data_IF_171945390317
#
_entry.id   IF_171945390317
#
_cell.length_a   1.000
_cell.length_b   1.000
_cell.length_c   1.000
_cell.angle_alpha   90.00
_cell.angle_beta   90.00
_cell.angle_gamma   90.00
#
_symmetry.space_group_name_H-M   'P 1'
#
loop_
_entity.id
_entity.type
_entity.pdbx_description
1 polymer ?
#
# COMPACT_ATOMS: atom_id res chain seq x y z
N UNK A 1 10.67 34.58 -1.41
CA UNK A 1 11.27 33.43 -1.36
C UNK A 1 12.51 33.86 -2.02
N UNK A 2 14.02 33.78 -2.58
CA UNK A 2 14.36 34.17 -3.60
C UNK A 2 14.83 33.08 -4.45
N UNK A 3 14.98 33.06 -5.90
CA UNK A 3 15.65 32.31 -7.07
C UNK A 3 16.24 31.00 -6.50
N UNK A 4 18.05 31.42 -6.05
CA UNK A 4 18.99 30.23 -5.72
C UNK A 4 19.35 29.71 -4.52
N UNK A 5 17.81 29.57 -3.68
CA UNK A 5 18.50 28.66 -3.06
C UNK A 5 18.44 26.91 -3.07
N UNK A 6 19.65 27.05 -3.41
CA UNK A 6 19.91 25.34 -4.28
C UNK A 6 19.90 24.04 -2.72
N UNK A 7 18.74 23.43 -3.12
CA UNK A 7 18.84 22.16 -2.42
C UNK A 7 19.74 21.57 -2.66
N UNK A 8 20.89 21.88 -1.55
CA UNK A 8 22.35 21.15 -1.30
C UNK A 8 22.27 19.53 -0.52
N UNK A 9 21.13 19.04 -0.01
CA UNK A 9 21.40 17.98 0.33
C UNK A 9 19.87 17.02 0.20
N UNK A 10 19.97 16.93 -1.21
CA UNK A 10 18.80 15.52 -1.78
C UNK A 10 19.55 14.44 -1.91
N UNK A 11 18.93 13.67 -1.52
CA UNK A 11 18.99 12.14 -2.12
C UNK A 11 18.07 10.80 -2.84
N UNK A 12 18.51 11.25 -3.67
CA UNK A 12 17.70 10.06 -4.53
C UNK A 12 18.36 8.51 -4.62
N UNK A 13 17.18 7.57 -3.75
CA UNK A 13 17.53 6.31 -3.98
C UNK A 13 16.64 5.55 -4.33
N UNK A 14 16.93 4.74 -5.52
CA UNK A 14 16.25 4.11 -6.47
C UNK A 14 16.46 2.49 -6.42
N UNK A 15 15.14 1.63 -6.09
CA UNK A 15 15.36 0.07 -5.51
C UNK A 15 13.83 0.09 -4.97
N UNK A 16 13.92 -1.17 -4.72
CA UNK A 16 12.77 -2.02 -3.42
C UNK A 16 12.72 -1.40 -2.21
N UNK A 17 11.93 -0.91 -1.76
CA UNK A 17 11.88 -0.43 -0.23
C UNK A 17 12.20 -1.26 0.73
N UNK A 18 11.80 -2.76 0.49
CA UNK A 18 12.22 -3.79 1.50
C UNK A 18 13.83 -4.13 1.29
N UNK A 19 14.83 -3.78 0.53
CA UNK A 19 16.12 -4.08 -0.06
C UNK A 19 16.48 -3.00 0.69
N UNK A 20 15.98 -1.45 0.71
CA UNK A 20 16.68 -0.03 0.70
C UNK A 20 16.52 0.27 2.35
N UNK A 21 15.55 -0.04 2.84
CA UNK A 21 14.94 0.78 4.24
C UNK A 21 15.98 -0.06 5.19
N UNK A 22 16.25 -1.26 5.73
CA UNK A 22 17.22 -2.39 5.81
C UNK A 22 18.56 -1.52 5.85
N UNK A 23 19.12 -0.61 5.19
CA UNK A 23 20.47 -0.20 4.89
C UNK A 23 20.53 1.03 5.60
N UNK A 24 19.46 1.64 5.92
CA UNK A 24 19.27 3.27 6.31
C UNK A 24 19.62 3.09 7.66
N UNK A 25 20.34 3.82 8.46
CA UNK A 25 20.60 4.04 9.56
C UNK A 25 18.89 4.30 10.32
N UNK A 26 19.60 3.71 11.65
CA UNK A 26 18.26 3.81 12.33
C UNK A 26 18.16 5.33 13.11
N UNK A 27 16.77 6.14 13.39
CA UNK A 27 16.50 7.29 14.09
C UNK A 27 17.00 8.00 13.09
N UNK A 28 17.25 8.14 12.04
CA UNK A 28 17.88 9.14 10.89
C UNK A 28 17.07 10.22 10.20
N UNK A 29 15.22 9.73 10.15
CA UNK A 29 14.48 10.72 9.51
C UNK A 29 13.58 11.22 10.54
N UNK A 30 13.33 12.08 10.14
CA UNK A 30 12.37 12.76 10.98
C UNK A 30 10.34 12.81 10.54
N UNK A 31 10.97 12.87 9.24
CA UNK A 31 9.13 12.41 8.91
C UNK A 31 8.68 11.49 7.38
N UNK A 32 8.21 10.43 7.09
CA UNK A 32 7.84 9.89 6.51
C UNK A 32 6.35 10.07 5.76
N UNK A 33 6.36 10.47 4.60
CA UNK A 33 5.30 10.53 4.02
C UNK A 33 4.85 9.72 2.54
N UNK A 34 4.15 8.98 2.69
CA UNK A 34 3.49 7.85 1.62
C UNK A 34 2.77 7.91 1.24
N UNK A 35 2.26 7.21 0.10
CA UNK A 35 1.23 6.65 -0.78
C UNK A 35 1.53 5.41 -1.22
N UNK A 36 1.63 4.15 -0.51
CA UNK A 36 2.26 2.72 -1.18
C UNK A 36 1.39 2.64 -1.82
N UNK A 37 1.05 1.52 -3.31
CA UNK A 37 0.35 1.54 -4.15
C UNK A 37 -0.99 1.02 -3.29
N UNK A 38 -2.40 0.99 -4.00
CA UNK A 38 -3.03 0.77 -3.40
C UNK A 38 -4.09 -1.30 -4.00
N UNK A 39 -4.47 -1.75 -2.65
CA UNK A 39 -4.74 -3.21 -3.19
C UNK A 39 -5.53 -3.34 -3.94
N UNK A 40 -5.88 -4.12 -5.37
CA UNK A 40 -6.38 -4.46 -6.38
C UNK A 40 -6.41 -3.56 -7.30
N UNK A 41 -5.78 -1.81 -7.16
CA UNK A 41 -5.91 -0.66 -8.05
C UNK A 41 -5.13 -0.98 -9.56
N UNK A 42 -3.80 -0.92 -9.26
CA UNK A 42 -3.11 -0.42 -10.68
C UNK A 42 -1.89 -1.89 -10.93
N UNK A 43 -1.93 -2.22 -11.87
CA UNK A 43 -0.91 -3.30 -12.27
C UNK A 43 0.81 -2.11 -12.65
N UNK A 44 1.77 -2.54 -12.24
CA UNK A 44 2.84 -1.90 -12.36
C UNK A 44 3.96 -2.49 -13.19
N UNK A 45 3.58 -4.06 -13.85
CA UNK A 45 3.91 -4.92 -14.24
C UNK A 45 5.04 -5.03 -13.93
N UNK A 46 5.31 -5.35 -12.84
CA UNK A 46 6.17 -5.74 -11.63
C UNK A 46 5.72 -7.46 -11.02
N UNK A 47 7.07 -8.35 -10.83
CA UNK A 47 6.38 -9.14 -10.19
C UNK A 47 6.45 -9.04 -8.58
N UNK A 48 6.87 -8.80 -8.17
CA UNK A 48 7.04 -8.16 -6.51
C UNK A 48 6.42 -7.04 -6.26
N UNK A 49 5.57 -6.33 -7.10
CA UNK A 49 4.68 -5.21 -6.55
C UNK A 49 4.12 -5.60 -5.63
N UNK A 50 4.01 -4.59 -4.56
CA UNK A 50 2.66 -4.36 -3.69
C UNK A 50 1.65 -3.89 -3.88
N UNK A 51 0.46 -4.21 -3.50
CA UNK A 51 -0.52 -3.78 -4.33
C UNK A 51 -1.50 -4.80 -4.95
N UNK A 52 -0.67 -5.93 -5.39
CA UNK A 52 -1.35 -7.52 -6.17
C UNK A 52 -1.58 -8.52 -5.29
N UNK A 53 -1.56 -8.30 -4.10
CA UNK A 53 -1.16 -9.50 -3.32
C UNK A 53 -2.24 -10.72 -3.35
N UNK A 54 -2.58 -11.59 -3.38
CA UNK A 54 -3.39 -12.55 -3.23
C UNK A 54 -4.90 -12.26 -2.06
N UNK A 55 -4.78 -11.65 -1.49
CA UNK A 55 -5.57 -11.24 -0.15
C UNK A 55 -5.57 -10.22 0.22
N UNK A 56 -6.53 -9.48 0.75
CA UNK A 56 -6.23 -8.09 1.64
C UNK A 56 -5.46 -8.23 2.74
N UNK A 57 -5.13 -9.75 3.53
CA UNK A 57 -4.78 -9.42 4.69
C UNK A 57 -3.16 -9.61 4.62
N UNK A 58 -2.30 -10.31 3.23
CA UNK A 58 -1.54 -10.43 2.99
C UNK A 58 -0.96 -8.88 2.37
N UNK A 59 -2.04 -8.46 1.57
CA UNK A 59 -1.37 -7.08 1.75
C UNK A 59 -0.90 -6.50 2.84
N UNK A 60 -1.86 -6.32 3.80
CA UNK A 60 -2.36 -5.84 5.11
C UNK A 60 -0.13 -5.98 6.02
N UNK A 61 -0.40 -7.25 5.94
CA UNK A 61 0.87 -8.14 6.72
C UNK A 61 2.19 -7.24 5.60
N UNK A 62 1.89 -7.24 4.26
CA UNK A 62 3.84 -6.97 3.92
C UNK A 62 3.53 -5.50 3.65
N UNK A 63 2.81 -4.51 4.36
CA UNK A 63 2.56 -2.97 4.76
C UNK A 63 3.58 -2.89 5.96
N UNK A 64 2.70 -3.81 7.16
CA UNK A 64 3.40 -3.80 8.39
C UNK A 64 5.18 -4.33 7.99
N UNK A 65 5.29 -5.08 7.45
CA UNK A 65 6.53 -5.44 7.21
C UNK A 65 7.28 -4.12 6.95
N UNK A 66 7.04 -3.41 5.88
CA UNK A 66 7.51 -2.37 5.40
C UNK A 66 7.79 -1.42 5.94
N UNK A 67 6.07 -1.14 6.87
CA UNK A 67 6.22 -0.33 7.83
C UNK A 67 7.26 -0.35 9.59
N UNK A 68 7.56 -1.63 9.65
CA UNK A 68 8.27 -1.35 10.91
C UNK A 68 9.83 -1.44 10.56
N UNK A 69 9.73 -1.58 8.96
CA UNK A 69 11.49 -0.77 9.09
C UNK A 69 11.42 0.44 8.63
N UNK A 70 10.21 1.67 8.35
CA UNK A 70 10.27 2.71 8.61
C UNK A 70 9.91 3.28 9.74
N UNK A 71 9.57 2.84 11.09
CA UNK A 71 9.63 3.10 12.36
C UNK A 71 10.91 3.10 12.63
N UNK A 72 11.74 1.83 12.57
CA UNK A 72 13.57 1.75 13.27
C UNK A 72 14.14 2.75 12.52
N UNK A 73 13.48 3.28 11.02
CA UNK A 73 14.25 4.34 10.41
C UNK A 73 13.84 5.90 10.97
N UNK A 74 12.91 5.72 11.50
CA UNK A 74 12.25 7.11 11.96
C UNK A 74 12.81 7.31 13.63
N UNK A 75 13.18 8.65 14.04
CA UNK A 75 13.78 9.55 15.24
C UNK A 75 12.23 9.07 16.27
N UNK A 76 12.83 8.86 17.66
CA UNK A 76 11.51 8.80 18.48
C UNK A 76 10.43 9.96 18.81
N UNK A 77 10.65 10.83 17.96
CA UNK A 77 9.99 12.29 18.25
C UNK A 77 9.21 11.77 16.37
N UNK A 78 9.48 11.02 15.55
CA UNK A 78 9.44 10.82 14.00
C UNK A 78 7.91 10.48 13.90
N UNK A 79 7.76 10.90 12.38
CA UNK A 79 6.08 10.98 12.38
C UNK A 79 5.84 10.45 11.16
N UNK A 80 4.83 9.39 10.57
CA UNK A 80 4.34 8.71 9.65
C UNK A 80 3.36 9.17 9.04
N UNK A 81 2.88 9.68 7.82
CA UNK A 81 1.57 10.34 7.20
C UNK A 81 1.20 9.39 5.75
N UNK A 82 0.59 8.72 6.42
CA UNK A 82 0.20 7.52 5.20
C UNK A 82 -0.66 7.32 4.52
N UNK A 83 -0.87 8.24 3.35
CA UNK A 83 -2.67 7.78 2.57
C UNK A 83 -2.63 6.19 1.70
N UNK A 84 -3.75 5.57 1.87
CA UNK A 84 -3.91 4.25 1.74
C UNK A 84 -5.46 4.34 1.20
N UNK A 85 -6.01 4.07 0.01
CA UNK A 85 -7.23 3.79 -0.56
C UNK A 85 -7.76 2.54 -0.27
N UNK A 86 -9.16 2.65 -0.21
CA UNK A 86 -10.19 1.47 0.01
C UNK A 86 -10.59 0.50 -1.15
N UNK A 87 -11.13 -0.36 -0.87
CA UNK A 87 -11.51 -1.38 -2.04
C UNK A 87 -13.14 -1.77 -1.53
N UNK A 88 -13.56 -2.23 -2.52
CA UNK A 88 -14.54 -2.94 -2.33
C UNK A 88 -14.68 -4.34 -2.50
N UNK A 89 -15.21 -5.54 -2.30
CA UNK A 89 -15.32 -6.89 -2.12
C UNK A 89 -16.24 -6.55 -2.97
N UNK A 90 -16.01 -6.37 -4.73
CA UNK A 90 -16.81 -6.49 -6.02
C UNK A 90 -16.60 -8.37 -6.50
N UNK A 91 -17.72 -8.47 -6.50
CA UNK A 91 -18.79 -9.75 -7.70
C UNK A 91 -18.66 -8.97 -8.80
N UNK A 92 -17.26 -9.27 -9.31
CA UNK A 92 -18.03 -9.41 -10.65
C UNK A 92 -17.76 -7.75 -11.53
N UNK A 93 -17.76 -7.26 -12.71
CA UNK A 93 -17.27 -7.02 -14.12
C UNK A 93 -18.92 -7.21 -14.81
N UNK A 94 -19.24 -6.50 -15.54
CA UNK A 94 -19.86 -7.52 -16.78
C UNK A 94 -18.67 -7.53 -17.69
N UNK A 95 -18.85 -9.54 -17.96
CA UNK A 95 -18.11 -9.76 -19.34
C UNK A 95 -17.96 -11.77 -18.38
N UNK A 96 -18.42 -12.02 -20.05
CA UNK A 96 -18.19 -13.42 -19.73
C UNK A 96 -16.99 -13.69 -18.93
N UNK A 97 -17.11 -15.04 -17.82
CA UNK A 97 -15.94 -15.86 -17.28
C UNK A 97 -14.93 -16.63 -18.93
N UNK A 98 -13.61 -16.41 -18.68
CA UNK A 98 -12.70 -16.74 -19.39
C UNK A 98 -11.32 -15.53 -19.38
N UNK A 99 -10.38 -16.68 -20.34
CA UNK A 99 -8.83 -15.60 -20.10
C UNK A 99 -9.37 -14.48 -20.94
N UNK A 100 -9.85 -14.28 -21.90
CA UNK A 100 -10.40 -12.96 -23.19
C UNK A 100 -11.60 -12.43 -22.51
N UNK A 101 -11.99 -11.81 -21.29
CA UNK A 101 -12.87 -10.69 -20.58
C UNK A 101 -12.26 -9.52 -20.95
N UNK A 102 -12.92 -8.75 -21.98
CA UNK A 102 -12.50 -7.17 -22.15
C UNK A 102 -12.85 -6.20 -21.64
N UNK A 103 -12.54 -5.90 -20.52
CA UNK A 103 -13.45 -4.65 -19.62
C UNK A 103 -12.85 -3.22 -20.33
N UNK A 104 -13.37 -2.60 -20.77
CA UNK A 104 -13.33 -1.05 -21.51
C UNK A 104 -12.48 0.31 -20.07
N UNK A 105 -11.85 0.34 -21.42
CA UNK A 105 -10.47 1.27 -21.58
C UNK A 105 -9.94 1.14 -20.03
N UNK A 106 -8.79 0.11 -19.53
CA UNK A 106 -8.14 0.53 -18.71
C UNK A 106 -6.86 -0.88 -18.83
N UNK A 107 -6.16 -0.30 -19.72
CA UNK A 107 -4.82 -1.34 -19.85
C UNK A 107 -3.74 -1.38 -19.06
N UNK A 108 -4.10 -0.60 -17.65
CA UNK A 108 -3.37 -0.66 -16.43
C UNK A 108 -3.71 -1.24 -14.86
N UNK A 109 -5.28 -1.49 -14.99
CA UNK A 109 -5.82 -2.00 -13.24
C UNK A 109 -4.75 -3.19 -13.49
N UNK A 110 -5.19 -4.03 -12.43
CA UNK A 110 -4.73 -5.38 -12.18
C UNK A 110 -5.99 -5.90 -12.60
N UNK A 111 -5.58 -6.73 -13.84
CA UNK A 111 -6.22 -6.99 -15.22
C UNK A 111 -7.09 -8.52 -14.53
N UNK A 112 -8.04 -8.31 -13.32
CA UNK A 112 -8.13 -9.80 -13.22
C UNK A 112 -9.18 -9.03 -11.65
N UNK A 113 -10.25 -8.25 -12.10
CA UNK A 113 -11.37 -7.78 -11.44
C UNK A 113 -12.83 -8.86 -11.26
N UNK A 114 -12.66 -9.90 -12.12
CA UNK A 114 -13.67 -10.85 -12.31
C UNK A 114 -13.31 -12.40 -11.30
N UNK A 115 -12.71 -11.56 -9.98
CA UNK A 115 -12.68 -13.01 -8.93
C UNK A 115 -13.78 -12.84 -8.08
N UNK A 116 -14.29 -13.84 -7.93
CA UNK A 116 -15.63 -13.61 -6.50
C UNK A 116 -15.22 -13.55 -5.36
N UNK A 117 -15.30 -12.81 -4.60
CA UNK A 117 -14.51 -12.67 -3.44
C UNK A 117 -14.53 -14.09 -3.03
N UNK A 118 -13.58 -14.59 -2.24
CA UNK A 118 -13.16 -15.82 -1.87
C UNK A 118 -14.08 -15.60 -0.25
N UNK A 119 -14.73 -16.49 0.19
CA UNK A 119 -15.77 -16.90 0.94
C UNK A 119 -14.77 -16.48 2.64
N UNK A 120 -13.00 -16.66 2.20
CA UNK A 120 -12.66 -16.92 3.53
C UNK A 120 -11.45 -15.81 3.77
N UNK A 121 -12.54 -14.64 3.07
CA UNK A 121 -12.18 -13.73 3.37
C UNK A 121 -13.18 -12.73 4.20
N UNK A 122 -14.12 -13.52 4.72
CA UNK A 122 -15.39 -13.09 5.42
C UNK A 122 -15.70 -11.57 4.96
N UNK A 123 -16.21 -11.33 3.98
CA UNK A 123 -16.41 -10.76 3.01
C UNK A 123 -17.72 -10.77 1.59
N UNK A 124 -18.67 -10.06 1.80
CA UNK A 124 -19.90 -10.21 0.87
C UNK A 124 -19.25 -9.23 -0.33
N UNK A 125 -20.76 -9.46 -1.12
CA UNK A 125 -20.18 -8.82 -2.81
C UNK A 125 -21.04 -7.24 -2.06
N UNK A 126 -19.89 -6.41 -2.63
CA UNK A 126 -19.84 -4.78 -2.32
C UNK A 126 -19.42 -4.38 -1.26
N UNK A 127 -19.28 -4.94 -0.40
CA UNK A 127 -18.61 -4.59 1.27
C UNK A 127 -17.57 -3.85 0.72
N UNK A 128 -17.18 -2.62 1.70
CA UNK A 128 -16.27 -1.67 2.01
C UNK A 128 -15.47 -2.43 2.62
N UNK A 129 -13.88 -2.86 2.15
CA UNK A 129 -13.07 -3.95 2.20
C UNK A 129 -12.53 -3.13 3.73
N UNK A 130 -12.74 -1.48 4.21
CA UNK A 130 -12.00 -1.57 5.35
C UNK A 130 -10.54 -1.55 5.66
N UNK A 131 -9.50 -1.12 4.09
CA UNK A 131 -8.51 -1.50 3.86
C UNK A 131 -7.54 -0.49 4.82
N UNK A 132 -8.05 0.87 5.14
CA UNK A 132 -7.31 1.82 5.65
C UNK A 132 -7.08 1.50 6.75
N UNK A 133 -8.36 1.16 7.69
CA UNK A 133 -8.71 0.79 8.89
C UNK A 133 -7.91 -0.47 9.26
N UNK A 134 -8.02 -1.26 8.42
CA UNK A 134 -6.78 -2.79 8.90
C UNK A 134 -5.99 -2.74 8.89
N UNK A 135 -5.16 -1.67 7.53
CA UNK A 135 -3.88 -1.42 7.60
C UNK A 135 -3.32 -0.56 9.43
N UNK A 136 -4.39 0.51 9.21
CA UNK A 136 -3.99 1.03 10.93
C UNK A 136 -4.18 0.59 11.92
N UNK A 137 -4.97 -0.48 12.43
CA UNK A 137 -5.05 -1.42 13.31
C UNK A 137 -3.80 -2.92 13.21
N UNK A 138 -3.51 -3.15 12.29
CA UNK A 138 -2.42 -3.59 12.33
C UNK A 138 -1.10 -3.23 12.16
N UNK A 139 -0.87 -1.89 12.17
CA UNK A 139 0.38 -1.26 12.43
C UNK A 139 0.41 -0.91 14.03
N UNK A 140 -1.15 -0.76 14.83
CA UNK A 140 -0.57 -0.08 16.06
C UNK A 140 -0.82 -1.58 16.97
N UNK A 141 -1.16 -2.69 16.29
CA UNK A 141 -0.66 -3.97 16.79
C UNK A 141 0.53 -4.13 16.45
N UNK A 142 1.75 -3.79 15.87
CA UNK A 142 3.55 -3.98 15.67
C UNK A 142 3.67 -2.98 16.33
N UNK A 143 3.03 -2.28 16.64
CA UNK A 143 3.42 -1.12 17.89
C UNK A 143 3.67 0.68 17.50
N UNK A 144 2.92 0.77 16.39
CA UNK A 144 2.49 2.12 15.97
C UNK A 144 1.65 2.99 16.81
N UNK A 145 1.69 4.24 16.79
CA UNK A 145 0.56 5.40 17.27
C UNK A 145 -0.69 5.83 16.52
N UNK A 146 -1.53 5.49 16.72
CA UNK A 146 -2.70 5.88 15.30
C UNK A 146 -2.72 7.31 16.29
N UNK A 147 -2.87 8.38 15.80
CA UNK A 147 -3.04 10.54 15.94
C UNK A 147 -4.09 10.60 15.32
N UNK A 148 -4.33 10.21 14.34
CA UNK A 148 -5.41 10.69 13.27
C UNK A 148 -6.49 10.06 13.48
N UNK A 149 -7.70 10.73 12.74
CA UNK A 149 -9.13 9.76 12.58
C UNK A 149 -8.73 8.86 11.17
N UNK A 150 -9.43 8.39 10.87
CA UNK A 150 -9.15 7.83 9.18
C UNK A 150 -10.75 7.72 8.67
#
# INVERSE_FOLDING_TARGET
MKPDDKISDLKIITGDNRTILPNLAAESIQCCVTSPPYWGLRDYAHSAQIGAEPSPDQYVSNLVGVFREVRRVLREDGTLWLNVGDGYARNGGTGNCGPNAIVGNTKKLIQKRNCKVPDCWGLKDRDLMGLPWRVAFALQADGWVLRSRI
#
